data_IF_395591623443
#
_entry.id   IF_395591623443
#
_cell.length_a   1.000
_cell.length_b   1.000
_cell.length_c   1.000
_cell.angle_alpha   90.00
_cell.angle_beta   90.00
_cell.angle_gamma   90.00
#
_symmetry.space_group_name_H-M   'P 1'
#
loop_
_entity.id
_entity.type
_entity.pdbx_description
1 polymer ?
#
# COMPACT_ATOMS: atom_id res chain seq x y z
N UNK A 1 9.64 10.43 25.91
CA UNK A 1 8.74 9.10 26.13
C UNK A 1 8.16 8.99 24.05
N UNK A 2 9.62 9.09 23.80
CA UNK A 2 9.34 8.76 22.28
C UNK A 2 8.97 7.63 21.56
N UNK A 3 9.74 6.77 21.89
CA UNK A 3 9.78 5.48 20.88
C UNK A 3 8.51 4.17 21.11
N UNK A 4 7.87 4.38 22.13
CA UNK A 4 7.04 3.54 22.20
C UNK A 4 5.79 4.35 20.96
N UNK A 5 6.14 5.69 20.75
CA UNK A 5 4.89 5.73 19.86
C UNK A 5 5.34 5.08 18.21
N UNK A 6 6.23 5.26 18.25
CA UNK A 6 7.28 4.86 16.81
C UNK A 6 6.64 3.44 16.88
N UNK A 7 7.07 2.51 17.69
CA UNK A 7 6.42 0.97 17.85
C UNK A 7 5.25 0.53 17.19
N UNK A 8 4.23 1.46 17.88
CA UNK A 8 3.03 0.95 17.79
C UNK A 8 2.99 1.52 15.82
N UNK A 9 3.36 2.39 15.34
CA UNK A 9 3.01 2.84 14.14
C UNK A 9 3.64 2.15 13.61
N UNK A 10 4.65 1.51 13.17
CA UNK A 10 5.17 0.37 12.52
C UNK A 10 4.42 -1.29 12.86
N UNK A 11 3.94 -1.52 14.11
CA UNK A 11 3.02 -2.44 13.91
C UNK A 11 1.69 -1.87 13.23
N UNK A 12 1.05 -1.39 13.31
CA UNK A 12 0.15 -0.84 12.37
C UNK A 12 0.03 -1.29 10.95
N UNK A 13 1.47 -0.54 10.49
CA UNK A 13 1.95 -0.41 9.15
C UNK A 13 2.16 -1.48 9.03
N UNK A 14 2.96 -2.65 9.92
CA UNK A 14 3.27 -3.82 9.15
C UNK A 14 1.99 -4.52 9.01
N UNK A 15 1.24 -4.79 10.21
CA UNK A 15 -0.38 -5.45 10.43
C UNK A 15 -1.07 -4.80 9.11
N UNK A 16 -0.98 -3.66 8.69
CA UNK A 16 -1.95 -3.38 7.67
C UNK A 16 -1.53 -3.76 6.05
N UNK A 17 0.11 -3.36 5.77
CA UNK A 17 0.55 -4.32 4.66
C UNK A 17 0.31 -5.84 4.98
N UNK A 18 0.40 -6.92 5.72
CA UNK A 18 0.63 -8.11 5.79
C UNK A 18 -0.93 -8.65 5.90
N UNK A 19 -1.90 -7.60 6.35
CA UNK A 19 -3.54 -7.94 5.51
C UNK A 19 -3.66 -7.59 4.65
N UNK A 20 -3.09 -6.39 3.79
CA UNK A 20 -3.49 -6.19 2.24
C UNK A 20 -2.79 -7.41 1.30
N UNK A 21 -1.87 -7.96 1.94
CA UNK A 21 -0.74 -8.82 1.22
C UNK A 21 -1.71 -10.43 1.14
N UNK A 22 -2.53 -10.82 2.42
CA UNK A 22 -3.26 -11.40 2.58
C UNK A 22 -4.25 -11.46 1.66
N UNK A 23 -4.84 -10.77 2.10
CA UNK A 23 -5.77 -10.46 1.00
C UNK A 23 -5.80 -10.44 -0.51
N UNK A 24 -4.56 -10.19 -1.15
CA UNK A 24 -3.96 -9.92 -2.55
C UNK A 24 -4.11 -11.51 -2.53
N UNK A 25 -3.21 -12.72 -1.88
CA UNK A 25 -3.07 -13.97 -1.46
C UNK A 25 -4.17 -14.64 -1.76
N UNK A 26 -5.36 -14.40 -1.02
CA UNK A 26 -6.76 -14.66 -0.91
C UNK A 26 -7.52 -14.62 -2.51
N UNK A 27 -7.13 -13.88 -3.03
CA UNK A 27 -7.97 -13.44 -4.44
C UNK A 27 -7.01 -14.08 -5.65
N UNK A 28 -5.89 -15.05 -5.59
CA UNK A 28 -5.14 -15.76 -6.41
C UNK A 28 -4.63 -14.59 -7.48
N UNK A 29 -4.04 -13.58 -7.14
CA UNK A 29 -3.89 -12.72 -7.77
C UNK A 29 -1.86 -12.79 -8.28
N UNK A 30 -1.92 -12.34 -9.72
CA UNK A 30 -0.98 -12.55 -9.82
C UNK A 30 -0.09 -11.50 -9.66
N UNK A 31 0.33 -10.92 -8.72
CA UNK A 31 1.20 -9.81 -8.32
C UNK A 31 1.90 -9.66 -9.24
N UNK A 32 2.41 -7.91 -9.95
CA UNK A 32 3.70 -8.17 -10.90
C UNK A 32 4.67 -7.50 -9.96
N UNK A 33 6.23 -7.38 -10.30
CA UNK A 33 6.82 -6.96 -9.58
C UNK A 33 6.84 -5.28 -9.42
N UNK A 34 6.40 -4.79 -10.18
CA UNK A 34 6.12 -3.09 -10.02
C UNK A 34 4.50 -2.72 -9.59
N UNK A 35 3.62 -3.57 -8.70
CA UNK A 35 2.68 -3.55 -8.02
C UNK A 35 3.23 -3.31 -6.51
N UNK A 36 4.35 -4.34 -6.45
CA UNK A 36 4.71 -4.41 -5.02
C UNK A 36 6.02 -3.00 -5.15
N UNK A 37 6.65 -2.69 -6.06
CA UNK A 37 7.55 -1.96 -5.25
C UNK A 37 6.50 -0.12 -5.30
N UNK A 38 5.45 -0.07 -6.08
CA UNK A 38 4.39 0.82 -5.68
C UNK A 38 3.73 0.83 -4.84
N UNK A 39 3.74 -0.19 -3.98
CA UNK A 39 3.19 0.20 -2.65
C UNK A 39 3.79 -0.17 -1.89
N UNK A 40 5.35 -0.84 -1.98
CA UNK A 40 6.69 -0.65 -0.51
C UNK A 40 6.77 0.69 -1.12
N UNK A 41 6.72 1.26 -2.07
CA UNK A 41 7.41 2.96 -1.95
C UNK A 41 6.26 3.95 -1.07
N UNK A 42 4.86 3.91 -1.68
CA UNK A 42 3.89 4.60 -1.59
C UNK A 42 3.65 4.36 0.10
N UNK A 43 3.32 3.42 0.86
CA UNK A 43 4.10 3.33 2.31
C UNK A 43 5.45 3.59 3.18
N UNK A 44 6.35 3.70 2.75
CA UNK A 44 7.36 4.14 2.90
C UNK A 44 7.25 5.70 3.19
N UNK A 45 6.74 6.41 1.77
CA UNK A 45 6.50 7.68 1.91
C UNK A 45 5.46 7.95 2.80
N UNK A 46 4.87 7.31 3.01
CA UNK A 46 3.34 7.58 3.74
C UNK A 46 4.22 7.49 5.39
N UNK A 47 5.10 6.58 5.39
CA UNK A 47 5.64 6.57 7.20
C UNK A 47 6.54 7.99 7.16
N UNK A 48 7.12 8.27 6.44
CA UNK A 48 8.02 9.74 6.57
C UNK A 48 7.44 10.74 6.26
N UNK A 49 6.37 10.86 5.93
CA UNK A 49 4.98 11.95 6.22
C UNK A 49 4.49 11.72 7.47
N UNK A 50 4.06 11.09 8.05
CA UNK A 50 3.59 10.36 9.11
C UNK A 50 4.74 11.39 10.20
N UNK A 51 6.17 10.76 10.21
CA UNK A 51 7.42 11.19 11.03
C UNK A 51 7.28 12.96 11.05
N UNK A 52 7.48 13.08 9.82
CA UNK A 52 7.59 14.44 9.17
C UNK A 52 6.18 15.89 10.37
N UNK A 53 5.14 15.22 9.79
CA UNK A 53 3.99 15.96 10.24
C UNK A 53 4.07 15.94 11.84
N UNK A 54 4.73 14.94 12.86
CA UNK A 54 4.53 14.89 14.24
C UNK A 54 6.25 15.74 14.47
N UNK A 55 6.76 15.67 13.98
CA UNK A 55 7.96 16.45 13.79
C UNK A 55 7.73 18.64 13.89
N UNK A 56 6.59 18.42 12.29
CA UNK A 56 6.12 19.81 12.33
C UNK A 56 5.11 20.13 13.61
N UNK A 57 4.54 19.47 14.03
CA UNK A 57 3.91 19.69 15.28
C UNK A 57 4.41 20.11 16.89
N UNK A 58 5.49 19.38 16.98
CA UNK A 58 6.19 19.14 17.64
C UNK A 58 6.81 20.49 17.75
N UNK A 59 7.14 21.31 16.73
CA UNK A 59 7.31 22.58 16.38
C UNK A 59 6.71 23.93 16.64
N UNK A 60 5.42 23.72 16.95
CA UNK A 60 4.11 24.63 17.06
C UNK A 60 3.93 24.98 15.60
N UNK A 61 4.63 24.38 14.16
CA UNK A 61 4.28 25.21 12.62
C UNK A 61 3.18 24.15 12.63
N UNK A 62 1.82 24.18 12.98
CA UNK A 62 0.81 23.81 12.13
C UNK A 62 0.50 24.34 10.38
N UNK A 63 0.98 24.68 10.15
CA UNK A 63 0.96 25.07 8.70
C UNK A 63 2.21 24.20 8.10
N UNK A 64 3.16 24.13 8.50
CA UNK A 64 3.87 23.24 8.02
C UNK A 64 3.70 21.36 7.96
N UNK A 65 3.32 21.43 8.99
CA UNK A 65 2.21 20.16 9.36
C UNK A 65 1.22 19.98 8.26
N UNK A 66 0.69 20.50 8.13
CA UNK A 66 -0.41 20.72 7.23
C UNK A 66 -0.15 20.44 5.45
N UNK A 67 1.08 21.54 5.20
CA UNK A 67 1.39 21.41 3.98
C UNK A 67 2.59 20.29 3.69
N UNK A 68 2.94 19.57 4.54
CA UNK A 68 4.06 18.28 4.41
C UNK A 68 2.80 16.57 4.13
N UNK A 69 1.15 16.96 4.75
CA UNK A 69 0.62 15.88 4.44
C UNK A 69 -0.53 16.37 3.35
N UNK A 70 -0.20 17.43 2.68
CA UNK A 70 -1.07 17.37 1.17
C UNK A 70 0.18 17.09 0.27
N UNK A 71 1.30 17.75 0.85
CA UNK A 71 2.77 17.20 -0.30
C UNK A 71 3.27 16.43 -0.78
N UNK A 72 3.79 15.68 0.50
CA UNK A 72 4.06 14.54 0.60
C UNK A 72 2.91 13.10 0.51
N UNK A 73 1.97 13.16 1.58
CA UNK A 73 0.92 12.78 1.94
C UNK A 73 -0.34 12.22 0.74
N UNK A 74 -0.84 13.02 -0.20
CA UNK A 74 -1.64 12.85 -1.12
C UNK A 74 -0.86 11.77 -2.44
N UNK A 75 0.68 12.63 -2.61
CA UNK A 75 1.33 11.22 -3.83
C UNK A 75 1.47 10.07 -3.31
N UNK A 76 1.74 10.00 -1.59
CA UNK A 76 2.14 8.59 -1.21
C UNK A 76 0.64 7.75 -1.44
N UNK A 77 -0.60 8.07 -0.36
CA UNK A 77 -1.75 7.75 -1.42
C UNK A 77 -2.11 7.61 -2.60
N UNK A 78 -1.96 7.83 -3.17
CA UNK A 78 -1.57 7.76 -4.93
C UNK A 78 -1.48 6.71 -5.42
N UNK A 79 0.26 6.43 -4.77
CA UNK A 79 1.17 5.53 -5.29
C UNK A 79 0.19 4.07 -4.60
N UNK A 80 -0.17 3.89 -3.87
CA UNK A 80 -0.67 2.69 -3.03
C UNK A 80 -2.21 2.55 -3.48
N UNK A 81 -2.81 3.70 -4.01
CA UNK A 81 -4.23 3.68 -4.46
C UNK A 81 -3.81 2.92 -5.97
N UNK A 82 -2.80 3.13 -6.92
CA UNK A 82 -2.33 2.71 -7.83
C UNK A 82 -1.49 1.10 -7.68
N UNK A 83 -1.06 1.35 -7.11
CA UNK A 83 -0.39 0.04 -6.24
C UNK A 83 -1.87 -1.33 -6.57
N UNK A 84 -2.43 -0.66 -5.97
CA UNK A 84 -4.07 -1.85 -5.53
C UNK A 84 -4.90 -1.44 -6.38
N UNK A 85 -5.10 -0.47 -7.66
CA UNK A 85 -6.14 -0.69 -8.78
C UNK A 85 -5.59 -0.73 -9.74
N UNK A 86 -4.22 -1.30 -9.85
CA UNK A 86 -3.37 -1.90 -10.92
C UNK A 86 -3.69 -3.43 -10.42
N UNK A 87 -3.57 -3.96 -9.77
CA UNK A 87 -3.82 -5.46 -8.87
C UNK A 87 -4.87 -5.57 -8.63
N UNK A 88 -6.34 -4.97 -8.67
CA UNK A 88 -8.01 -5.19 -9.36
C UNK A 88 -8.00 -5.18 -10.57
N UNK A 89 -7.77 -4.55 -11.28
CA UNK A 89 -7.80 -4.08 -12.59
C UNK A 89 -7.23 -5.31 -13.87
N UNK A 90 -6.10 -5.84 -12.94
CA UNK A 90 -5.67 -6.92 -13.75
C UNK A 90 -6.35 -8.66 -13.12
N UNK A 91 -7.43 -8.22 -11.78
CA UNK A 91 -8.28 -9.25 -11.42
C UNK A 91 -8.96 -9.59 -12.57
N UNK A 92 -9.67 -7.75 -13.35
CA UNK A 92 -10.53 -8.70 -14.30
C UNK A 92 -10.46 -8.91 -15.57
N UNK A 93 -9.36 -8.73 -15.80
CA UNK A 93 -8.69 -9.37 -16.84
C UNK A 93 -8.31 -10.62 -17.39
N UNK A 94 -7.86 -11.26 -16.13
CA UNK A 94 -7.98 -12.70 -16.21
C UNK A 94 -9.18 -13.95 -17.15
N UNK A 95 -8.99 -14.31 -18.32
CA UNK A 95 -9.70 -14.88 -19.02
C UNK A 95 -9.82 -16.12 -18.30
N UNK A 96 -11.34 -16.63 -18.13
CA UNK A 96 -11.75 -17.75 -17.46
C UNK A 96 -10.68 -18.75 -18.30
N UNK A 97 -9.60 -19.51 -17.87
CA UNK A 97 -9.15 -20.19 -18.57
C UNK A 97 -9.96 -21.37 -19.00
N UNK A 98 -10.43 -21.82 -19.99
CA UNK A 98 -11.07 -22.94 -20.68
C UNK A 98 -10.93 -24.37 -20.07
N UNK A 99 -11.61 -24.35 -19.19
CA UNK A 99 -11.83 -25.86 -18.61
C UNK A 99 -12.18 -26.74 -19.40
N UNK A 100 -11.90 -27.04 -20.45
CA UNK A 100 -12.79 -27.49 -22.06
C UNK A 100 -11.54 -27.97 -23.07
N UNK A 101 -10.60 -28.60 -22.47
CA UNK A 101 -9.45 -29.64 -23.16
C UNK A 101 -9.15 -30.88 -22.39
N UNK A 102 -9.81 -31.24 -21.00
CA UNK A 102 -9.07 -32.66 -20.39
C UNK A 102 -10.06 -33.88 -20.53
N UNK A 103 -11.46 -33.75 -21.28
CA UNK A 103 -12.14 -34.40 -22.15
C UNK A 103 -12.01 -35.23 -23.13
N UNK A 104 -10.79 -34.79 -23.97
CA UNK A 104 -10.67 -35.57 -24.82
C UNK A 104 -9.49 -36.00 -25.25
N UNK A 105 -9.00 -37.09 -24.30
CA UNK A 105 -7.71 -38.10 -24.84
C UNK A 105 -7.83 -39.48 -24.03
N UNK A 106 -8.92 -40.08 -24.51
CA UNK A 106 -9.26 -41.49 -24.73
C UNK A 106 -7.78 -42.05 -24.82
#
# INVERSE_FOLDING_TARGET
MGFFWYTILGVIFGAGALWLLNWAKEKEIKIRWYSITLFVLGLFTLLLTIEAYIGNLQEFESRAAGLTLVFMGIPALLLIGAAVGLTVKNMKSVPAVSTESTEVKA
#
